data_IF_442009465215
#
_entry.id   IF_442009465215
#
_cell.length_a   1.000
_cell.length_b   1.000
_cell.length_c   1.000
_cell.angle_alpha   90.00
_cell.angle_beta   90.00
_cell.angle_gamma   90.00
#
_symmetry.space_group_name_H-M   'P 1'
#
loop_
_entity.id
_entity.type
_entity.pdbx_description
1 polymer ?
#
# COMPACT_ATOMS: atom_id res chain seq x y z
N UNK A 1 9.10 26.73 -0.66
CA UNK A 1 9.95 25.92 0.45
C UNK A 1 9.65 24.54 -0.18
N UNK A 2 11.06 23.64 -0.61
CA UNK A 2 10.85 22.42 -0.76
C UNK A 2 9.41 21.70 -0.47
N UNK A 3 9.07 20.97 -1.53
CA UNK A 3 7.61 19.91 -0.58
C UNK A 3 8.63 19.29 -0.31
N UNK A 4 7.90 18.57 0.73
CA UNK A 4 8.00 18.04 1.81
C UNK A 4 7.25 16.33 1.84
N UNK A 5 7.76 15.25 1.41
CA UNK A 5 7.27 13.82 1.33
C UNK A 5 7.03 13.13 2.44
N UNK A 6 5.73 12.64 3.05
CA UNK A 6 5.43 11.63 3.99
C UNK A 6 5.12 10.36 3.66
N UNK A 7 6.15 9.31 4.18
CA UNK A 7 6.16 8.42 3.98
C UNK A 7 5.76 7.15 4.42
N UNK A 8 4.48 6.53 4.77
CA UNK A 8 3.99 5.81 5.94
C UNK A 8 4.60 4.68 5.64
N UNK A 9 5.47 3.98 6.58
CA UNK A 9 6.00 2.71 6.63
C UNK A 9 7.54 2.98 6.16
N UNK A 10 8.58 2.59 7.36
CA UNK A 10 9.67 2.61 7.61
C UNK A 10 10.49 1.24 6.81
N UNK A 11 10.17 0.63 5.90
CA UNK A 11 10.78 -0.27 5.22
C UNK A 11 11.48 0.18 4.02
N UNK A 12 12.06 -1.30 3.24
CA UNK A 12 13.07 -0.87 2.18
C UNK A 12 12.54 -0.10 1.26
N UNK A 13 11.22 -0.29 0.37
CA UNK A 13 10.57 0.53 -0.83
C UNK A 13 10.81 2.47 -0.34
N UNK A 14 10.67 2.46 1.45
CA UNK A 14 10.69 4.00 1.68
C UNK A 14 12.32 4.22 1.42
N UNK A 15 12.85 3.40 2.07
CA UNK A 15 14.55 4.21 1.78
C UNK A 15 15.03 4.35 0.45
N UNK A 16 14.84 3.11 -0.18
CA UNK A 16 14.62 3.52 -1.65
C UNK A 16 14.26 4.71 -2.61
N UNK A 17 13.15 5.33 -1.66
CA UNK A 17 12.88 6.50 -2.29
C UNK A 17 13.62 8.16 -1.60
N UNK A 18 14.34 7.41 -0.91
CA UNK A 18 14.90 8.63 -0.09
C UNK A 18 15.96 9.10 -1.16
N UNK A 19 16.89 8.40 -1.80
CA UNK A 19 18.32 9.13 -3.03
C UNK A 19 17.27 9.85 -3.97
N UNK A 20 16.67 9.45 -4.70
CA UNK A 20 15.51 9.97 -5.80
C UNK A 20 14.88 11.65 -4.85
N UNK A 21 14.68 11.18 -4.12
CA UNK A 21 14.02 12.55 -3.31
C UNK A 21 14.82 13.73 -3.66
N UNK A 22 16.05 13.36 -2.73
CA UNK A 22 17.34 14.24 -2.60
C UNK A 22 17.41 14.82 -4.05
N UNK A 23 17.49 13.93 -4.89
CA UNK A 23 18.18 14.80 -6.77
C UNK A 23 17.04 15.57 -7.07
N UNK A 24 15.71 15.42 -6.29
CA UNK A 24 14.80 16.17 -7.15
C UNK A 24 14.59 17.34 -6.42
N UNK A 25 14.82 17.83 -5.27
CA UNK A 25 14.84 18.77 -4.42
C UNK A 25 13.81 18.42 -3.45
N UNK A 26 13.44 17.43 -3.13
CA UNK A 26 11.96 16.76 -2.26
C UNK A 26 12.77 16.31 -0.55
N UNK A 27 12.28 16.97 0.37
CA UNK A 27 12.45 16.83 1.82
C UNK A 27 11.94 15.40 1.98
N UNK A 28 11.99 14.34 2.48
CA UNK A 28 11.24 13.55 2.96
C UNK A 28 10.81 13.19 4.72
N UNK A 29 10.29 12.61 5.16
CA UNK A 29 10.11 12.26 6.24
C UNK A 29 9.19 11.12 6.33
N UNK A 30 9.67 10.39 7.39
CA UNK A 30 9.12 8.90 7.24
C UNK A 30 8.54 8.43 8.34
N UNK A 31 7.06 8.30 8.59
CA UNK A 31 6.77 7.04 9.87
C UNK A 31 6.77 5.81 10.03
N UNK A 32 8.07 5.57 10.82
CA UNK A 32 8.01 3.86 10.73
C UNK A 32 7.50 3.35 11.95
N UNK A 33 7.05 2.24 11.89
CA UNK A 33 6.09 0.97 12.71
C UNK A 33 7.29 1.12 13.97
N UNK A 34 8.52 1.14 13.80
CA UNK A 34 9.50 0.95 14.85
C UNK A 34 11.08 1.51 14.99
N UNK A 35 11.90 2.23 15.44
CA UNK A 35 13.39 2.28 15.91
C UNK A 35 13.67 1.41 14.91
N UNK A 36 15.00 2.07 14.59
CA UNK A 36 15.92 1.36 13.07
C UNK A 36 15.74 0.60 12.01
N UNK A 37 14.00 0.38 11.58
CA UNK A 37 13.94 0.58 10.05
C UNK A 37 14.49 0.78 8.91
N UNK A 38 14.52 -0.13 8.06
CA UNK A 38 15.16 0.28 6.54
C UNK A 38 15.34 1.99 6.33
N UNK A 39 14.29 2.28 6.66
CA UNK A 39 14.62 3.70 6.23
C UNK A 39 14.78 4.80 7.69
N UNK A 40 15.24 4.33 8.57
CA UNK A 40 15.92 4.82 10.04
C UNK A 40 16.18 6.56 9.57
N UNK A 41 17.21 6.69 8.22
CA UNK A 41 17.58 7.74 8.34
C UNK A 41 16.89 9.48 7.85
N UNK A 42 15.68 8.38 7.79
CA UNK A 42 14.42 10.00 7.10
C UNK A 42 13.26 9.34 8.12
N UNK A 43 13.25 8.68 9.26
CA UNK A 43 12.35 8.49 10.21
C UNK A 43 12.37 10.10 11.31
N UNK A 44 11.23 10.59 11.40
CA UNK A 44 10.85 11.71 11.92
C UNK A 44 9.67 11.46 12.89
N UNK A 45 9.10 10.11 12.62
CA UNK A 45 8.15 10.13 13.29
C UNK A 45 7.68 8.10 14.11
N UNK A 46 7.77 7.99 14.92
CA UNK A 46 7.59 6.37 15.08
C UNK A 46 5.56 5.88 15.61
N UNK A 47 5.30 4.92 15.12
CA UNK A 47 3.80 4.38 15.55
C UNK A 47 3.09 4.30 14.43
N UNK A 48 2.00 3.08 15.15
CA UNK A 48 1.21 1.98 14.55
C UNK A 48 0.42 3.30 12.91
N UNK A 49 0.86 2.40 11.91
CA UNK A 49 0.09 3.41 10.60
C UNK A 49 -1.56 2.82 10.78
N UNK A 50 -2.10 2.07 11.34
CA UNK A 50 -3.69 1.65 12.12
C UNK A 50 -3.88 2.92 12.81
N UNK A 51 -3.42 3.47 13.94
CA UNK A 51 -3.84 4.62 14.48
C UNK A 51 -3.90 5.93 13.82
N UNK A 52 -5.44 6.36 13.82
CA UNK A 52 -5.70 7.12 12.80
C UNK A 52 -4.99 8.22 13.34
N UNK A 53 -4.79 8.65 14.82
CA UNK A 53 -4.43 10.00 15.15
C UNK A 53 -3.13 9.97 15.14
N UNK A 54 -1.78 9.22 15.27
CA UNK A 54 -0.35 8.65 15.04
C UNK A 54 -0.28 9.36 13.38
N UNK A 55 -1.15 8.68 12.34
CA UNK A 55 -1.16 9.25 10.64
C UNK A 55 -1.40 10.38 11.16
N UNK A 56 -2.55 10.76 11.09
CA UNK A 56 -2.67 12.28 11.54
C UNK A 56 -1.59 13.23 12.24
N UNK A 57 -1.20 13.02 13.28
CA UNK A 57 0.05 14.06 13.87
C UNK A 57 1.03 14.15 12.65
N UNK A 58 1.52 12.92 11.94
CA UNK A 58 2.44 12.63 11.29
C UNK A 58 1.70 13.80 9.86
N UNK A 59 0.89 13.72 9.62
CA UNK A 59 0.70 14.26 8.56
C UNK A 59 0.67 15.77 8.01
N UNK A 60 0.75 16.45 9.16
CA UNK A 60 0.32 17.77 9.63
C UNK A 60 2.15 18.49 9.01
N UNK A 61 3.05 17.79 9.10
CA UNK A 61 4.12 18.13 8.92
C UNK A 61 4.43 17.85 7.60
N UNK A 62 3.85 17.49 6.94
CA UNK A 62 4.01 16.81 5.21
C UNK A 62 3.30 17.93 3.92
N UNK A 63 3.25 18.10 3.29
CA UNK A 63 3.17 18.52 2.39
C UNK A 63 2.10 17.68 1.49
N UNK A 64 2.38 16.38 1.15
CA UNK A 64 2.18 15.02 0.59
C UNK A 64 2.58 13.72 1.52
N UNK A 65 1.35 13.15 1.56
CA UNK A 65 1.41 11.45 1.98
C UNK A 65 1.59 10.50 1.10
N UNK A 66 2.26 9.61 1.09
CA UNK A 66 2.74 8.39 0.28
C UNK A 66 3.10 7.01 1.30
N UNK A 67 3.09 5.55 0.50
CA UNK A 67 3.07 4.83 1.52
C UNK A 67 4.22 3.93 1.27
N UNK A 68 4.94 2.88 2.13
CA UNK A 68 5.67 2.04 1.56
C UNK A 68 5.10 0.85 1.27
N UNK A 69 4.31 0.41 1.74
CA UNK A 69 3.17 -0.94 1.72
C UNK A 69 1.59 -0.58 1.32
N UNK A 70 1.12 -1.48 1.07
CA UNK A 70 -0.26 -1.64 0.69
C UNK A 70 -1.31 -1.52 2.43
N UNK A 71 -0.39 -1.86 3.57
CA UNK A 71 -1.47 -2.56 4.65
C UNK A 71 -1.98 -1.26 5.40
N UNK A 72 -1.80 0.13 4.88
CA UNK A 72 -2.69 0.97 5.59
C UNK A 72 -4.25 0.86 5.68
N UNK A 73 -4.76 1.05 7.08
CA UNK A 73 -6.65 0.86 6.90
C UNK A 73 -7.54 1.85 5.90
N UNK A 74 -8.20 1.33 4.64
CA UNK A 74 -9.08 2.16 3.70
C UNK A 74 -9.84 3.73 4.95
N UNK A 75 -10.42 3.21 5.72
CA UNK A 75 -10.71 4.27 6.95
C UNK A 75 -9.83 5.46 7.44
N UNK A 76 -8.42 4.83 7.66
CA UNK A 76 -7.02 6.06 7.68
C UNK A 76 -7.17 6.91 6.60
N UNK A 77 -7.08 6.33 5.32
CA UNK A 77 -6.74 6.84 4.67
C UNK A 77 -8.19 7.95 4.05
N UNK A 78 -9.29 7.30 4.02
CA UNK A 78 -10.60 8.36 3.74
C UNK A 78 -10.70 9.05 4.63
N UNK A 79 -9.90 9.19 5.85
CA UNK A 79 -10.05 10.46 7.28
C UNK A 79 -9.07 11.41 6.58
N UNK A 80 -7.59 10.80 5.90
CA UNK A 80 -6.65 12.01 6.02
C UNK A 80 -7.02 12.64 4.88
N UNK A 81 -7.54 11.87 4.28
CA UNK A 81 -8.67 12.67 2.72
C UNK A 81 -9.44 13.69 2.75
N UNK A 82 -10.38 13.68 3.85
CA UNK A 82 -11.43 14.21 4.61
C UNK A 82 -11.20 15.54 5.28
N UNK A 83 -9.70 15.37 5.89
CA UNK A 83 -9.19 16.37 6.29
C UNK A 83 -8.13 17.04 5.34
N UNK A 84 -8.65 16.94 4.12
CA UNK A 84 -7.74 17.60 3.13
C UNK A 84 -6.40 17.73 3.26
N UNK A 85 -5.91 16.42 3.63
CA UNK A 85 -4.82 15.82 3.19
C UNK A 85 -3.95 15.26 2.00
N UNK A 86 -3.23 15.68 0.82
CA UNK A 86 -3.16 15.14 -0.45
C UNK A 86 -2.51 13.81 0.03
N UNK A 87 -3.12 12.96 -0.65
CA UNK A 87 -3.10 11.06 -0.08
C UNK A 87 -2.32 10.51 -1.15
N UNK A 88 -1.34 10.40 -2.12
CA UNK A 88 -1.30 9.21 -3.47
C UNK A 88 -0.18 8.33 -3.12
N UNK A 89 -0.64 7.09 -3.41
CA UNK A 89 -2.04 6.78 -3.94
C UNK A 89 -3.43 7.12 -3.26
N UNK A 90 -4.33 7.59 -3.39
CA UNK A 90 -5.33 7.76 -2.91
C UNK A 90 -6.32 6.53 -2.23
N UNK A 91 -7.15 6.62 -1.59
CA UNK A 91 -7.63 5.04 -1.23
C UNK A 91 -8.51 4.11 -2.30
N UNK A 92 -9.02 5.05 -3.03
CA UNK A 92 -9.89 4.06 -4.34
C UNK A 92 -8.61 3.47 -5.08
N UNK A 93 -7.33 3.81 -5.15
CA UNK A 93 -6.43 3.56 -6.21
C UNK A 93 -5.74 2.16 -5.01
N UNK A 94 -5.09 2.54 -4.23
CA UNK A 94 -4.23 1.80 -3.37
C UNK A 94 -5.43 0.74 -2.78
N UNK A 95 -6.63 0.90 -2.90
CA UNK A 95 -7.58 -0.67 -2.48
C UNK A 95 -7.08 -2.10 -3.34
N UNK A 96 -7.08 -1.46 -4.69
CA UNK A 96 -6.42 -2.77 -5.22
C UNK A 96 -5.02 -3.62 -5.60
N UNK A 97 -4.13 -2.78 -4.18
CA UNK A 97 -2.94 -2.92 -4.36
C UNK A 97 -2.94 -4.06 -2.95
N UNK A 98 -4.51 -3.45 -2.22
CA UNK A 98 -5.14 -4.67 -0.73
C UNK A 98 -5.50 -5.66 -1.30
N UNK A 99 -6.42 -5.75 -2.15
CA UNK A 99 -7.15 -6.70 -2.26
C UNK A 99 -7.06 -7.44 -3.78
N UNK A 100 -6.34 -8.60 -3.65
CA UNK A 100 -6.00 -9.50 -5.50
C UNK A 100 -7.58 -9.28 -5.99
N UNK A 101 -8.39 -10.26 -5.43
CA UNK A 101 -9.63 -10.44 -5.75
C UNK A 101 -10.31 -8.84 -6.54
N UNK A 102 -10.29 -7.74 -5.68
CA UNK A 102 -10.78 -6.64 -6.67
C UNK A 102 -9.85 -5.81 -7.12
N UNK A 103 -8.56 -6.52 -7.48
CA UNK A 103 -7.85 -6.02 -8.73
C UNK A 103 -8.14 -6.71 -9.41
N UNK A 104 -7.87 -7.91 -9.58
CA UNK A 104 -8.55 -8.87 -10.82
C UNK A 104 -9.60 -8.82 -11.41
N UNK A 105 -10.98 -8.65 -11.14
CA UNK A 105 -12.45 -8.25 -11.07
C UNK A 105 -11.64 -6.43 -11.82
N UNK A 106 -11.29 -5.79 -11.81
CA UNK A 106 -11.08 -4.12 -11.73
C UNK A 106 -10.55 -4.63 -13.46
N UNK A 107 -9.35 -5.46 -13.46
CA UNK A 107 -8.21 -6.19 -14.41
C UNK A 107 -8.86 -6.62 -15.78
N UNK A 108 -10.30 -7.68 -15.41
CA UNK A 108 -11.38 -8.57 -16.33
C UNK A 108 -12.31 -7.13 -16.68
N UNK A 109 -12.86 -6.36 -16.08
CA UNK A 109 -14.01 -5.37 -16.60
C UNK A 109 -13.11 -4.47 -17.44
N UNK A 110 -11.55 -3.88 -17.57
CA UNK A 110 -11.47 -3.32 -18.34
C UNK A 110 -10.38 -4.29 -19.50
N UNK A 111 -10.86 -5.28 -19.64
CA UNK A 111 -10.38 -5.90 -21.02
C UNK A 111 -8.50 -6.11 -21.02
N UNK A 112 -7.87 -6.00 -19.49
CA UNK A 112 -6.73 -5.93 -19.75
C UNK A 112 -6.10 -8.15 -19.59
N UNK A 113 -5.02 -8.05 -20.41
CA UNK A 113 -4.34 -9.32 -20.29
C UNK A 113 -4.33 -10.08 -19.08
N UNK A 114 -4.70 -11.14 -18.43
CA UNK A 114 -4.49 -11.41 -17.12
C UNK A 114 -4.47 -13.30 -17.09
N UNK A 115 -3.53 -13.75 -16.01
CA UNK A 115 -4.40 -15.27 -16.46
C UNK A 115 -5.35 -15.70 -15.94
N UNK A 116 -5.73 -16.98 -16.19
CA UNK A 116 -7.02 -17.11 -15.52
C UNK A 116 -6.76 -17.60 -14.02
N UNK A 117 -8.40 -16.47 -13.57
CA UNK A 117 -8.27 -16.73 -12.08
C UNK A 117 -9.81 -17.52 -11.58
N UNK A 118 -9.78 -17.58 -10.48
CA UNK A 118 -11.06 -17.98 -9.50
C UNK A 118 -10.95 -17.73 -8.00
N UNK A 119 -11.90 -16.95 -7.59
CA UNK A 119 -12.35 -16.90 -6.11
C UNK A 119 -12.21 -18.20 -5.71
N UNK A 120 -12.12 -18.93 -4.81
CA UNK A 120 -12.06 -20.11 -4.22
C UNK A 120 -11.93 -20.14 -2.97
N UNK A 121 -13.22 -20.55 -2.09
CA UNK A 121 -13.73 -20.63 -1.06
C UNK A 121 -13.17 -22.30 -0.22
N UNK A 122 -13.35 -23.02 -1.30
CA UNK A 122 -12.60 -24.36 -0.53
C UNK A 122 -12.36 -25.03 -0.97
N UNK A 123 -11.74 -26.43 -0.49
CA UNK A 123 -11.08 -27.40 -1.67
C UNK A 123 -11.67 -27.94 -2.81
N UNK A 124 -13.03 -28.31 -2.99
CA UNK A 124 -13.62 -28.57 -3.95
C UNK A 124 -13.86 -27.50 -5.01
N UNK A 125 -13.89 -26.36 -4.65
CA UNK A 125 -14.12 -25.18 -6.24
C UNK A 125 -12.59 -25.06 -6.42
N UNK A 126 -11.48 -25.42 -5.96
CA UNK A 126 -9.92 -25.01 -6.53
C UNK A 126 -9.99 -26.13 -6.76
N UNK A 127 -10.45 -27.52 -6.81
CA UNK A 127 -10.04 -29.00 -7.45
C UNK A 127 -10.88 -28.98 -9.04
N UNK A 128 -11.91 -28.09 -8.77
CA UNK A 128 -12.49 -27.56 -10.25
C UNK A 128 -11.88 -27.16 -10.81
N UNK A 129 -11.19 -25.74 -10.38
CA UNK A 129 -10.39 -24.77 -11.08
C UNK A 129 -9.13 -25.16 -11.83
N UNK A 130 -8.33 -26.24 -10.85
CA UNK A 130 -7.61 -27.31 -11.25
C UNK A 130 -7.74 -27.88 -12.43
N UNK A 131 -8.79 -28.59 -12.46
CA UNK A 131 -9.32 -29.95 -13.40
C UNK A 131 -9.58 -28.77 -14.76
N UNK A 132 -9.90 -27.59 -14.91
CA UNK A 132 -10.09 -26.74 -16.09
C UNK A 132 -8.67 -26.09 -16.63
N UNK A 133 -7.30 -25.77 -15.71
CA UNK A 133 -6.16 -24.81 -15.83
C UNK A 133 -5.61 -25.74 -15.84
N UNK A 134 -5.51 -27.64 -16.64
CA UNK A 134 -4.22 -27.99 -16.38
C UNK A 134 -3.10 -28.64 -15.44
N UNK A 135 -4.35 -28.43 -14.15
CA UNK A 135 -4.02 -29.53 -12.97
C UNK A 135 -2.47 -28.66 -12.10
N UNK A 136 -2.41 -27.15 -12.26
CA UNK A 136 -1.69 -26.54 -11.49
C UNK A 136 -2.46 -25.13 -11.75
N UNK A 137 -2.22 -24.47 -10.14
CA UNK A 137 -2.78 -22.92 -9.32
C UNK A 137 -1.92 -22.35 -8.58
N UNK A 138 -1.58 -21.02 -8.42
CA UNK A 138 -0.61 -20.45 -7.77
C UNK A 138 -2.04 -19.64 -6.69
N UNK A 139 -1.93 -20.71 -5.15
CA UNK A 139 -3.52 -20.30 -4.40
C UNK A 139 -2.51 -18.76 -3.68
N UNK A 140 -3.52 -17.82 -3.34
CA UNK A 140 -3.06 -16.83 -2.86
C UNK A 140 -4.44 -15.93 -1.63
N UNK A 141 -3.90 -15.74 -0.71
CA UNK A 141 -4.93 -15.11 0.37
C UNK A 141 -5.46 -13.81 -0.48
N UNK A 142 -6.77 -13.35 -0.59
CA UNK A 142 -7.15 -12.25 -1.16
C UNK A 142 -6.27 -10.55 -0.42
N UNK A 143 -6.04 -10.41 0.24
CA UNK A 143 -5.41 -9.96 1.34
C UNK A 143 -3.79 -10.47 1.71
N UNK A 144 -2.94 -9.37 2.08
CA UNK A 144 -1.38 -9.62 2.68
C UNK A 144 -0.92 -11.07 1.86
N UNK A 145 0.05 -11.83 2.37
CA UNK A 145 0.55 -13.15 1.77
C UNK A 145 1.89 -12.96 1.25
N UNK A 146 2.28 -12.00 1.91
CA UNK A 146 4.07 -11.88 1.31
C UNK A 146 4.62 -12.84 2.86
#
# INVERSE_FOLDING_TARGET
MALTLGIVGGGQLARMMIAPAVELGVDVRVLAEEPGMSAAIAATATGDYRDLETVRAFARDVDVVTFDHEHVPQEVLRALVADGVAVHPGPDALRFAQDKLEMRARLAELGAPQPEWAAVADASELQAFLDANGGRAVVKTPRGGY
#
